data_IF_851489124700
#
_entry.id   IF_851489124700
#
_cell.length_a   1.000
_cell.length_b   1.000
_cell.length_c   1.000
_cell.angle_alpha   90.00
_cell.angle_beta   90.00
_cell.angle_gamma   90.00
#
_symmetry.space_group_name_H-M   'P 1'
#
loop_
_entity.id
_entity.type
_entity.pdbx_description
1 polymer ?
#
# COMPACT_ATOMS: atom_id res chain seq x y z
N UNK A 1 32.31 45.68 46.16
CA UNK A 1 31.78 46.75 45.10
C UNK A 1 30.35 46.55 44.32
N UNK A 2 29.22 46.80 44.67
CA UNK A 2 27.95 46.60 43.65
C UNK A 2 28.21 47.80 42.58
N UNK A 3 27.94 46.91 41.49
CA UNK A 3 26.75 48.20 40.60
C UNK A 3 25.70 47.06 39.80
N UNK A 4 24.73 47.58 39.98
CA UNK A 4 23.50 46.44 38.65
C UNK A 4 23.55 47.51 37.64
N UNK A 5 23.09 46.56 36.51
CA UNK A 5 21.79 47.45 35.72
C UNK A 5 21.53 46.42 34.67
N UNK A 6 19.98 45.76 34.84
CA UNK A 6 19.64 46.17 33.81
C UNK A 6 19.11 45.01 32.63
N UNK A 7 18.82 44.37 32.16
CA UNK A 7 16.97 44.29 32.57
C UNK A 7 16.47 44.26 31.15
N UNK A 8 16.38 43.40 30.02
CA UNK A 8 15.36 43.04 29.17
C UNK A 8 14.58 41.79 28.83
N UNK A 9 13.78 41.29 29.57
CA UNK A 9 12.72 40.28 29.62
C UNK A 9 11.91 40.04 28.91
N UNK A 10 12.08 39.35 27.58
CA UNK A 10 11.19 39.36 26.32
C UNK A 10 9.94 39.04 27.01
N UNK A 11 8.35 39.52 26.77
CA UNK A 11 7.60 39.48 26.68
C UNK A 11 6.85 37.99 26.88
N UNK A 12 6.68 36.82 27.60
CA UNK A 12 5.54 35.68 27.10
C UNK A 12 4.24 36.67 27.32
N UNK A 13 3.89 36.40 25.42
CA UNK A 13 2.47 36.46 25.37
C UNK A 13 2.06 34.96 26.17
N UNK A 14 0.46 35.72 26.92
CA UNK A 14 -0.28 34.85 27.74
C UNK A 14 -2.11 35.62 27.45
N UNK A 15 -2.44 34.41 27.09
CA UNK A 15 -3.80 34.56 27.95
C UNK A 15 -4.76 34.98 26.78
N UNK A 16 -5.55 34.38 26.30
CA UNK A 16 -7.10 34.07 26.18
C UNK A 16 -8.32 34.62 25.62
N UNK A 17 -9.02 34.11 24.74
CA UNK A 17 -10.22 34.73 24.67
C UNK A 17 -10.88 34.16 23.19
N UNK A 18 -11.67 33.25 22.99
CA UNK A 18 -12.85 33.36 23.16
C UNK A 18 -14.10 34.06 22.04
N UNK A 19 -14.53 33.67 21.02
CA UNK A 19 -14.73 34.13 19.79
C UNK A 19 -15.57 33.54 18.92
N UNK A 20 -16.52 33.72 19.17
CA UNK A 20 -17.94 32.91 18.06
C UNK A 20 -17.92 31.64 16.76
N UNK A 21 -18.38 30.62 17.49
CA UNK A 21 -18.78 29.60 16.37
C UNK A 21 -19.92 30.57 15.51
N UNK A 22 -19.61 30.90 14.23
CA UNK A 22 -20.51 31.45 13.27
C UNK A 22 -21.14 29.77 12.80
N UNK A 23 -22.38 30.82 13.49
CA UNK A 23 -23.29 29.47 12.57
C UNK A 23 -23.52 30.23 11.40
N UNK A 24 -23.38 29.60 10.19
CA UNK A 24 -23.97 29.95 8.89
C UNK A 24 -25.29 29.54 8.75
N UNK A 25 -26.07 29.78 8.19
CA UNK A 25 -27.78 29.83 8.33
C UNK A 25 -27.74 29.63 6.68
N UNK A 26 -28.45 28.58 6.20
CA UNK A 26 -29.44 28.03 5.37
C UNK A 26 -28.65 28.48 4.03
N UNK A 27 -28.76 27.35 3.24
CA UNK A 27 -29.21 26.99 2.21
C UNK A 27 -29.50 25.49 2.00
N UNK A 28 -30.82 25.33 2.40
CA UNK A 28 -32.24 24.29 2.11
C UNK A 28 -31.81 24.01 0.83
N UNK A 29 -31.29 23.27 0.21
CA UNK A 29 -30.89 22.46 -0.83
C UNK A 29 -32.02 21.64 -0.99
N UNK A 30 -32.72 21.68 -1.83
CA UNK A 30 -34.14 20.48 -2.03
C UNK A 30 -33.90 19.03 -2.31
N UNK A 31 -34.55 18.14 -1.29
CA UNK A 31 -34.52 16.72 -1.81
C UNK A 31 -34.66 16.84 -3.02
N UNK A 32 -34.19 16.29 -3.91
CA UNK A 32 -34.18 15.28 -5.13
C UNK A 32 -33.19 15.19 -5.62
N UNK A 33 -31.92 14.20 -5.37
CA UNK A 33 -30.70 13.53 -5.88
C UNK A 33 -30.58 11.81 -5.77
N UNK A 34 -31.28 10.98 -5.63
CA UNK A 34 -31.06 9.95 -5.21
C UNK A 34 -29.32 9.62 -6.00
N UNK A 35 -28.80 10.05 -5.43
CA UNK A 35 -27.35 10.02 -5.52
C UNK A 35 -27.16 8.63 -6.30
N UNK A 36 -26.32 7.92 -7.30
CA UNK A 36 -25.62 7.05 -8.34
C UNK A 36 -25.61 6.51 -7.16
N UNK A 37 -25.17 5.05 -6.71
CA UNK A 37 -24.79 4.43 -5.40
C UNK A 37 -22.66 4.81 -5.78
N UNK A 38 -22.62 5.60 -4.82
CA UNK A 38 -21.45 5.79 -4.29
C UNK A 38 -20.76 4.49 -4.72
N UNK A 39 -20.02 4.39 -5.91
CA UNK A 39 -19.11 3.87 -6.73
C UNK A 39 -18.22 3.81 -5.67
N UNK A 40 -17.52 2.62 -4.89
CA UNK A 40 -16.21 2.81 -3.57
C UNK A 40 -15.42 2.51 -4.27
N UNK A 41 -14.54 3.59 -5.10
CA UNK A 41 -13.91 3.88 -5.66
C UNK A 41 -12.49 3.48 -4.27
N UNK A 42 -12.34 2.19 -4.13
CA UNK A 42 -11.27 1.60 -3.18
C UNK A 42 -10.31 2.17 -4.03
N UNK A 43 -9.21 3.39 -3.80
CA UNK A 43 -7.84 3.57 -4.12
C UNK A 43 -6.72 3.33 -3.44
N UNK A 44 -6.17 1.90 -4.18
CA UNK A 44 -5.18 1.69 -2.85
C UNK A 44 -4.58 2.68 -2.52
N UNK A 45 -4.26 2.52 -1.41
CA UNK A 45 -3.18 3.49 -0.51
C UNK A 45 -4.12 4.52 0.19
N UNK A 46 -5.52 4.91 -0.43
CA UNK A 46 -5.95 5.74 0.60
C UNK A 46 -6.33 5.87 1.76
N UNK A 47 -7.07 6.70 2.55
CA UNK A 47 -7.38 6.65 4.00
C UNK A 47 -8.85 5.36 4.06
N UNK A 48 -9.48 5.62 2.47
CA UNK A 48 -10.96 4.82 2.12
C UNK A 48 -10.46 3.38 2.27
N UNK A 49 -9.67 3.41 1.72
CA UNK A 49 -9.04 1.98 1.55
C UNK A 49 -8.46 1.15 2.68
N UNK A 50 -7.55 2.27 3.63
CA UNK A 50 -7.03 1.63 5.10
C UNK A 50 -8.51 0.89 6.05
N UNK A 51 -9.45 1.97 5.88
CA UNK A 51 -10.63 1.58 6.89
C UNK A 51 -11.08 0.81 6.24
N UNK A 52 -11.29 -0.15 4.96
CA UNK A 52 -11.99 -0.97 4.25
C UNK A 52 -11.32 -2.29 5.14
N UNK A 53 -10.41 -2.30 5.81
CA UNK A 53 -9.64 -3.74 6.57
C UNK A 53 -10.19 -3.41 8.02
N UNK A 54 -11.02 -2.68 8.81
CA UNK A 54 -10.98 -2.48 10.09
C UNK A 54 -9.98 -2.04 10.81
N UNK A 55 -10.49 -2.53 12.20
CA UNK A 55 -9.31 -2.61 13.35
C UNK A 55 -7.99 -3.64 12.97
N UNK A 56 -7.07 -2.86 13.10
CA UNK A 56 -5.38 -3.80 12.49
C UNK A 56 -4.95 -4.22 13.71
N UNK A 57 -4.27 -5.15 13.98
CA UNK A 57 -3.49 -5.30 15.14
C UNK A 57 -2.13 -4.96 15.04
N UNK A 58 -1.85 -4.12 16.57
CA UNK A 58 -0.60 -3.21 16.72
C UNK A 58 0.86 -3.84 16.24
N UNK A 59 1.13 -2.98 14.99
CA UNK A 59 2.12 -3.26 14.68
C UNK A 59 3.54 -3.27 14.88
N UNK A 60 4.08 -4.28 15.19
CA UNK A 60 5.58 -4.65 16.12
C UNK A 60 6.67 -4.35 15.23
N UNK A 61 6.42 -3.12 15.15
CA UNK A 61 7.68 -2.41 14.26
C UNK A 61 9.59 -2.99 14.81
N UNK A 62 9.54 -3.10 15.80
CA UNK A 62 10.93 -4.01 16.13
C UNK A 62 11.13 -5.15 15.64
N UNK A 63 10.23 -6.30 15.99
CA UNK A 63 10.34 -7.27 15.31
C UNK A 63 10.12 -7.38 13.68
N UNK A 64 9.22 -7.09 13.20
CA UNK A 64 9.33 -6.62 11.79
C UNK A 64 10.54 -5.73 10.94
N UNK A 65 11.00 -5.40 11.82
CA UNK A 65 12.81 -5.00 11.40
C UNK A 65 13.44 -6.38 11.74
N UNK A 66 13.67 -6.63 12.64
CA UNK A 66 15.03 -7.31 12.96
C UNK A 66 14.41 -8.79 11.96
N UNK A 67 13.39 -9.29 11.86
CA UNK A 67 12.55 -10.34 11.11
C UNK A 67 13.29 -10.36 9.38
N UNK A 68 13.32 -8.70 8.93
CA UNK A 68 13.23 -8.37 7.50
C UNK A 68 15.01 -9.01 7.15
N UNK A 69 15.94 -8.01 8.30
CA UNK A 69 17.07 -8.01 8.35
C UNK A 69 17.36 -9.62 8.22
N UNK A 70 16.81 -10.70 9.46
CA UNK A 70 17.26 -12.02 8.84
C UNK A 70 17.00 -12.61 7.97
N UNK A 71 15.81 -11.97 7.30
CA UNK A 71 15.15 -12.74 5.78
C UNK A 71 16.76 -12.19 4.60
N UNK A 72 16.81 -11.01 4.83
CA UNK A 72 17.81 -10.41 4.04
C UNK A 72 18.93 -10.78 3.92
N UNK A 73 19.84 -10.88 4.74
CA UNK A 73 21.10 -11.67 5.26
C UNK A 73 21.09 -13.35 5.14
N UNK A 74 19.81 -14.06 5.55
CA UNK A 74 19.68 -15.41 5.10
C UNK A 74 19.14 -16.04 3.73
N UNK A 75 18.79 -14.85 3.03
CA UNK A 75 18.45 -15.12 1.64
C UNK A 75 19.15 -16.04 0.50
N UNK A 76 18.97 -16.41 -0.14
CA UNK A 76 19.86 -17.67 -1.22
C UNK A 76 19.35 -17.09 -2.39
N UNK A 77 20.25 -16.36 -3.39
CA UNK A 77 20.11 -15.82 -4.23
C UNK A 77 19.92 -16.75 -5.74
N UNK A 78 20.55 -17.95 -5.49
CA UNK A 78 20.70 -19.42 -6.25
C UNK A 78 18.74 -19.58 -6.50
N UNK A 79 18.10 -19.60 -5.68
CA UNK A 79 16.69 -19.96 -5.79
C UNK A 79 15.75 -19.44 -6.80
N UNK A 80 16.43 -18.00 -7.59
CA UNK A 80 15.71 -17.43 -8.20
C UNK A 80 16.24 -17.93 -9.79
N UNK A 81 17.57 -18.31 -10.00
CA UNK A 81 18.28 -19.38 -10.92
C UNK A 81 17.31 -20.62 -11.27
N UNK A 82 17.51 -21.57 -9.76
CA UNK A 82 16.99 -22.76 -9.90
C UNK A 82 15.62 -22.96 -10.01
N UNK A 83 14.95 -22.01 -9.44
CA UNK A 83 13.14 -22.00 -9.56
C UNK A 83 12.81 -20.73 -9.88
N UNK A 84 12.78 -21.13 -11.79
CA UNK A 84 12.40 -19.81 -12.55
C UNK A 84 10.83 -19.02 -12.10
N UNK A 85 10.22 -17.91 -12.20
CA UNK A 85 9.45 -17.78 -11.78
C UNK A 85 8.47 -18.02 -12.85
N UNK A 86 7.81 -18.35 -12.21
CA UNK A 86 6.20 -18.74 -13.60
C UNK A 86 4.88 -18.60 -13.65
N UNK A 87 3.89 -18.54 -14.23
CA UNK A 87 2.58 -18.32 -13.63
C UNK A 87 1.99 -19.77 -13.30
N UNK A 88 1.44 -19.48 -12.12
CA UNK A 88 0.84 -20.34 -11.48
C UNK A 88 -1.29 -20.67 -11.89
N UNK A 89 -1.78 -21.86 -12.23
CA UNK A 89 -3.43 -21.47 -12.37
C UNK A 89 -3.54 -22.87 -11.61
N UNK A 90 -4.43 -22.53 -10.01
CA UNK A 90 -4.99 -23.38 -9.02
C UNK A 90 -3.93 -23.83 -8.76
N UNK A 91 -2.34 -23.64 -8.49
CA UNK A 91 -1.08 -24.25 -7.58
C UNK A 91 -0.60 -25.04 -9.03
N UNK A 92 -1.26 -25.17 -10.39
CA UNK A 92 -0.34 -25.81 -11.06
C UNK A 92 0.86 -25.09 -12.06
N UNK A 93 1.69 -25.16 -11.95
CA UNK A 93 2.88 -24.55 -13.20
C UNK A 93 2.29 -24.30 -14.71
N UNK A 94 2.62 -23.68 -15.01
CA UNK A 94 1.96 -22.78 -16.39
C UNK A 94 3.55 -23.38 -17.30
N UNK A 95 3.56 -24.60 -17.72
CA UNK A 95 4.62 -25.15 -18.37
C UNK A 95 5.04 -24.54 -20.03
N UNK A 96 5.86 -25.10 -20.64
CA UNK A 96 6.18 -24.63 -22.01
C UNK A 96 6.65 -23.71 -22.58
N UNK A 97 6.70 -22.31 -21.77
CA UNK A 97 7.15 -21.16 -21.91
C UNK A 97 9.00 -21.02 -22.39
N UNK A 98 8.91 -19.80 -22.85
CA UNK A 98 10.60 -19.50 -22.84
C UNK A 98 11.05 -19.36 -21.55
N UNK A 99 12.69 -19.93 -21.66
CA UNK A 99 13.28 -19.14 -20.43
C UNK A 99 13.73 -18.10 -20.20
N UNK A 100 13.61 -16.50 -19.49
CA UNK A 100 14.65 -15.87 -19.61
C UNK A 100 15.16 -14.94 -18.93
N UNK A 101 16.39 -14.35 -18.73
CA UNK A 101 16.48 -13.87 -17.32
C UNK A 101 16.37 -13.12 -16.84
N UNK A 102 15.72 -12.41 -15.41
CA UNK A 102 15.57 -11.20 -14.91
C UNK A 102 16.45 -10.54 -14.80
N UNK A 103 16.20 -9.07 -14.73
CA UNK A 103 17.28 -8.33 -14.00
C UNK A 103 16.95 -7.50 -13.52
N UNK A 104 17.71 -6.98 -12.68
CA UNK A 104 17.24 -6.52 -11.29
C UNK A 104 17.52 -4.75 -11.81
N UNK A 105 17.40 -3.51 -10.52
CA UNK A 105 17.01 -2.06 -11.08
C UNK A 105 18.45 -1.71 -11.44
N UNK A 106 19.99 -2.37 -10.90
CA UNK A 106 20.76 -1.95 -11.56
C UNK A 106 21.49 -2.62 -12.88
N UNK A 107 20.37 -3.29 -13.73
CA UNK A 107 20.48 -4.01 -14.50
C UNK A 107 21.44 -5.45 -14.21
N UNK A 108 21.71 -6.26 -12.86
CA UNK A 108 22.57 -7.11 -13.11
C UNK A 108 21.55 -8.40 -13.21
N UNK A 109 21.83 -9.14 -13.70
CA UNK A 109 20.92 -10.83 -13.94
C UNK A 109 20.59 -11.22 -11.61
N UNK A 110 19.57 -11.58 -11.85
CA UNK A 110 19.30 -11.86 -10.96
C UNK A 110 17.95 -12.60 -10.38
N UNK A 111 17.64 -13.64 -11.08
CA UNK A 111 17.14 -14.90 -11.71
C UNK A 111 16.80 -15.16 -12.85
N UNK A 112 15.30 -16.22 -13.03
CA UNK A 112 15.07 -16.70 -14.12
C UNK A 112 13.48 -16.52 -14.28
N UNK A 113 12.90 -16.01 -14.95
CA UNK A 113 11.55 -16.47 -15.41
C UNK A 113 11.32 -16.73 -16.93
N UNK A 114 9.81 -17.75 -16.78
CA UNK A 114 9.22 -18.68 -17.82
C UNK A 114 7.79 -17.66 -18.32
N UNK A 115 8.34 -17.22 -19.31
CA UNK A 115 7.26 -16.35 -20.40
C UNK A 115 5.88 -17.53 -20.42
N UNK A 116 4.77 -16.99 -20.78
CA UNK A 116 3.81 -17.36 -20.95
C UNK A 116 3.58 -17.70 -22.66
N UNK A 117 3.15 -18.66 -22.98
CA UNK A 117 2.60 -19.56 -24.14
C UNK A 117 1.36 -18.79 -24.38
N UNK A 118 0.80 -19.01 -25.73
CA UNK A 118 -0.37 -18.26 -26.38
C UNK A 118 -1.48 -19.37 -25.18
N UNK A 119 -1.17 -20.67 -25.46
CA UNK A 119 -1.97 -21.70 -24.92
C UNK A 119 -2.28 -21.27 -23.09
N UNK A 120 -0.70 -20.90 -22.13
CA UNK A 120 -0.85 -20.99 -21.00
C UNK A 120 -1.74 -19.44 -20.48
N UNK A 121 -1.93 -17.92 -21.65
CA UNK A 121 -2.56 -16.94 -21.67
C UNK A 121 -4.19 -17.71 -21.75
N UNK A 122 -4.67 -18.10 -22.37
CA UNK A 122 -5.79 -18.78 -22.75
C UNK A 122 -6.04 -19.16 -21.85
N UNK A 123 -5.68 -20.60 -20.83
CA UNK A 123 -5.98 -20.87 -19.93
C UNK A 123 -5.91 -20.23 -18.51
N UNK A 124 -4.99 -18.61 -18.51
CA UNK A 124 -5.43 -17.66 -17.38
C UNK A 124 -7.09 -17.11 -18.08
N UNK A 125 -6.93 -16.65 -19.10
CA UNK A 125 -8.45 -16.22 -19.61
C UNK A 125 -9.84 -17.32 -19.12
N UNK A 126 -9.36 -18.27 -19.52
CA UNK A 126 -10.30 -19.54 -18.87
C UNK A 126 -10.74 -19.10 -17.50
N UNK A 127 -9.73 -19.25 -16.53
CA UNK A 127 -9.36 -19.36 -15.16
C UNK A 127 -10.32 -17.77 -15.09
N UNK A 128 -10.04 -17.25 -15.29
CA UNK A 128 -10.24 -15.52 -14.84
C UNK A 128 -12.18 -15.45 -14.96
N UNK A 129 -12.19 -16.06 -16.81
CA UNK A 129 -13.99 -15.91 -17.05
C UNK A 129 -14.87 -17.27 -15.74
N UNK A 130 -14.26 -18.27 -15.83
CA UNK A 130 -14.70 -19.05 -14.73
C UNK A 130 -14.70 -19.16 -13.17
N UNK A 131 -14.30 -17.98 -12.44
CA UNK A 131 -14.17 -17.02 -11.28
C UNK A 131 -15.16 -16.67 -11.05
N UNK A 132 -16.49 -17.21 -10.88
CA UNK A 132 -17.64 -16.31 -10.52
C UNK A 132 -17.46 -15.83 -9.53
N UNK A 133 -17.62 -14.24 -9.96
CA UNK A 133 -17.11 -13.02 -8.85
C UNK A 133 -18.22 -13.29 -7.51
N UNK A 134 -18.68 -14.09 -6.86
CA UNK A 134 -19.80 -13.40 -5.77
C UNK A 134 -20.84 -14.40 -6.09
N UNK A 135 -21.31 -15.23 -6.28
CA UNK A 135 -22.99 -15.95 -5.30
C UNK A 135 -22.51 -16.14 -3.86
#
# INVERSE_FOLDING_TARGET
MALRSSGAAMPRLSRAAWGTRQAWVGVTAAAGARGLPHRRRYHFGSSSYTAAFGEKPPVDVQKLRSSTVEYVEAFDPKTWHEDPVCSLIRGDRVQGGEEVDTVDAFGSVNGKQILATSAGVDAVLAHVQQIAVGK
#
